data_IF_701533069406
#
_entry.id   IF_701533069406
#
_cell.length_a   1.000
_cell.length_b   1.000
_cell.length_c   1.000
_cell.angle_alpha   90.00
_cell.angle_beta   90.00
_cell.angle_gamma   90.00
#
_symmetry.space_group_name_H-M   'P 1'
#
loop_
_entity.id
_entity.type
_entity.pdbx_description
1 polymer ?
#
# COMPACT_ATOMS: atom_id res chain seq x y z
N UNK A 1 -48.88 27.29 29.70
CA UNK A 1 -47.75 27.76 30.66
C UNK A 1 -46.76 27.11 30.53
N UNK A 2 -45.32 27.01 29.67
CA UNK A 2 -44.87 26.60 29.88
C UNK A 2 -43.55 26.92 30.94
N UNK A 3 -42.70 26.11 31.23
CA UNK A 3 -41.51 25.96 32.22
C UNK A 3 -40.39 25.88 31.83
N UNK A 4 -39.47 26.45 30.98
CA UNK A 4 -38.47 25.85 30.90
C UNK A 4 -36.84 26.10 32.11
N UNK A 5 -36.43 24.66 32.38
CA UNK A 5 -35.37 24.83 33.37
C UNK A 5 -34.05 24.66 32.27
N UNK A 6 -33.60 25.50 32.46
CA UNK A 6 -32.35 25.26 32.32
C UNK A 6 -31.23 25.24 33.52
N UNK A 7 -30.31 24.15 33.76
CA UNK A 7 -29.50 23.49 34.42
C UNK A 7 -28.05 24.32 34.11
N UNK A 8 -27.17 25.12 34.45
CA UNK A 8 -25.80 25.50 34.36
C UNK A 8 -24.71 24.35 35.42
N UNK A 9 -24.26 23.74 34.62
CA UNK A 9 -23.08 23.05 35.36
C UNK A 9 -21.81 23.71 35.38
N UNK A 10 -21.77 24.83 36.84
CA UNK A 10 -20.26 25.31 37.11
C UNK A 10 -18.97 24.05 37.02
N UNK A 11 -18.11 24.39 36.70
CA UNK A 11 -16.93 23.77 36.61
C UNK A 11 -16.08 24.36 37.66
N UNK A 12 -15.86 24.10 38.40
CA UNK A 12 -14.27 24.32 39.43
C UNK A 12 -13.35 24.34 39.16
N UNK A 13 -12.53 24.54 38.97
CA UNK A 13 -10.82 24.19 39.04
C UNK A 13 -10.53 24.41 39.91
N UNK A 14 -9.50 23.72 39.73
CA UNK A 14 -8.36 23.70 41.55
C UNK A 14 -6.97 23.21 40.22
N UNK A 15 -6.10 24.06 40.53
CA UNK A 15 -5.16 24.45 39.79
C UNK A 15 -3.58 23.88 41.08
N UNK A 16 -3.34 22.57 40.47
CA UNK A 16 -1.92 22.56 41.17
C UNK A 16 -0.57 22.01 39.92
N UNK A 17 -0.05 22.82 40.05
CA UNK A 17 1.30 22.77 39.20
C UNK A 17 2.17 21.25 39.72
N UNK A 18 2.21 20.62 38.94
CA UNK A 18 3.34 19.20 38.69
C UNK A 18 3.96 19.65 37.17
N UNK A 19 5.37 19.32 37.70
CA UNK A 19 6.15 19.68 36.18
C UNK A 19 6.32 18.58 34.87
N UNK A 20 6.46 19.68 34.20
CA UNK A 20 6.66 18.77 32.82
C UNK A 20 7.09 17.50 32.88
N UNK A 21 6.16 16.64 31.57
CA UNK A 21 6.29 15.47 30.73
C UNK A 21 5.53 15.83 29.03
N UNK A 22 6.65 16.05 28.40
CA UNK A 22 6.34 16.48 26.79
C UNK A 22 5.15 15.27 26.39
N UNK A 23 4.07 15.72 26.57
CA UNK A 23 3.12 14.85 26.24
C UNK A 23 3.43 15.24 24.50
N UNK A 24 3.90 14.79 23.64
CA UNK A 24 3.49 14.70 22.23
C UNK A 24 2.16 14.13 21.84
N UNK A 25 1.28 14.88 22.00
CA UNK A 25 -0.02 14.59 21.23
C UNK A 25 0.50 14.46 19.39
N UNK A 26 0.97 13.73 19.11
CA UNK A 26 0.69 13.19 17.49
C UNK A 26 -0.49 13.28 17.50
N UNK A 27 -0.99 14.79 16.87
CA UNK A 27 -1.87 15.11 15.87
C UNK A 27 -1.81 14.37 14.74
N UNK A 28 -2.28 13.23 14.73
CA UNK A 28 -2.03 12.64 13.06
C UNK A 28 -2.94 13.28 12.22
N UNK A 29 -2.07 14.61 11.96
CA UNK A 29 -2.70 15.15 10.75
C UNK A 29 -2.43 14.24 9.25
N UNK A 30 -3.45 13.72 9.16
CA UNK A 30 -3.92 13.25 7.61
C UNK A 30 -2.90 13.88 6.63
N UNK A 31 -1.33 13.29 6.60
CA UNK A 31 -0.57 14.13 5.56
C UNK A 31 -0.71 13.42 4.42
N UNK A 32 -1.66 14.43 4.04
CA UNK A 32 -2.31 14.30 2.27
C UNK A 32 -1.47 14.47 1.22
N UNK A 33 -0.23 15.23 1.81
CA UNK A 33 1.22 15.72 1.15
C UNK A 33 1.95 14.77 0.11
N UNK A 34 2.02 13.69 1.56
CA UNK A 34 3.10 12.70 1.33
C UNK A 34 4.44 13.75 2.23
N UNK A 35 6.13 12.75 1.77
CA UNK A 35 7.05 13.30 2.18
C UNK A 35 7.72 14.38 1.55
N UNK A 36 8.30 15.75 2.12
CA UNK A 36 9.12 16.95 1.19
C UNK A 36 10.48 16.16 0.39
N UNK A 37 10.15 16.58 -0.53
CA UNK A 37 10.95 16.15 -1.56
C UNK A 37 11.87 17.28 -2.59
N UNK A 38 11.11 18.33 -2.02
CA UNK A 38 11.49 19.79 -2.88
C UNK A 38 13.54 20.02 -2.50
N UNK A 39 13.34 19.24 -1.23
CA UNK A 39 15.27 19.28 -1.30
C UNK A 39 16.14 18.52 -2.36
N UNK A 40 15.51 17.50 -2.99
CA UNK A 40 16.01 16.59 -3.95
C UNK A 40 16.76 17.87 -5.45
N UNK A 41 18.00 17.63 -5.97
CA UNK A 41 18.22 18.61 -6.90
C UNK A 41 18.38 17.97 -7.97
N UNK A 42 18.31 18.24 -9.52
CA UNK A 42 17.96 17.63 -10.92
C UNK A 42 19.96 17.39 -11.04
N UNK A 43 20.21 15.84 -10.99
CA UNK A 43 21.38 15.41 -11.24
C UNK A 43 21.38 15.59 -13.19
N UNK A 44 21.87 16.62 -13.78
CA UNK A 44 22.15 16.94 -15.25
C UNK A 44 23.13 15.24 -15.70
N UNK A 45 24.00 14.94 -15.27
CA UNK A 45 24.97 13.69 -16.00
C UNK A 45 23.80 12.61 -15.95
N UNK A 46 22.94 12.10 -14.40
CA UNK A 46 21.74 11.44 -14.97
C UNK A 46 20.80 11.47 -15.65
N UNK A 47 20.28 12.97 -15.59
CA UNK A 47 19.07 13.35 -16.93
C UNK A 47 19.62 13.37 -17.96
N UNK A 48 20.89 13.43 -18.50
CA UNK A 48 21.74 13.51 -20.04
C UNK A 48 21.60 11.40 -20.66
N UNK A 49 21.33 10.63 -19.53
CA UNK A 49 21.87 9.32 -20.10
C UNK A 49 20.02 8.84 -19.89
N UNK A 50 19.03 9.15 -19.77
CA UNK A 50 17.60 8.95 -20.26
C UNK A 50 17.43 8.96 -22.04
N UNK A 51 16.40 8.30 -22.32
CA UNK A 51 16.22 8.14 -23.60
C UNK A 51 14.93 9.18 -24.01
N UNK A 52 14.90 9.70 -24.95
CA UNK A 52 14.07 10.84 -25.43
C UNK A 52 12.59 10.16 -25.31
N UNK A 53 12.40 8.42 -25.36
CA UNK A 53 10.92 8.08 -25.27
C UNK A 53 10.67 8.86 -23.49
N UNK A 54 11.59 8.95 -23.07
CA UNK A 54 11.07 9.52 -21.30
C UNK A 54 11.00 10.71 -21.34
N UNK A 55 11.55 11.62 -21.74
CA UNK A 55 12.08 13.43 -21.58
C UNK A 55 10.95 13.55 -22.43
N UNK A 56 10.78 13.25 -23.70
CA UNK A 56 9.60 13.85 -25.07
C UNK A 56 8.74 15.03 -24.29
N UNK A 57 7.77 14.16 -23.45
CA UNK A 57 6.41 15.31 -22.08
C UNK A 57 6.66 15.85 -21.17
N UNK A 58 8.18 15.94 -20.67
CA UNK A 58 8.81 16.54 -19.69
C UNK A 58 8.32 15.78 -18.43
N UNK A 59 8.02 14.48 -18.36
CA UNK A 59 7.08 14.13 -17.15
C UNK A 59 7.59 12.55 -16.95
N UNK A 60 8.06 12.17 -15.59
CA UNK A 60 7.59 10.97 -15.67
C UNK A 60 6.75 9.90 -15.34
N UNK A 61 6.62 9.28 -16.01
CA UNK A 61 4.76 8.39 -15.76
C UNK A 61 4.99 7.15 -15.09
N UNK A 62 4.30 7.24 -13.66
CA UNK A 62 4.62 6.15 -12.71
C UNK A 62 3.84 5.12 -12.47
N UNK A 63 3.25 4.11 -13.33
CA UNK A 63 2.36 3.53 -12.72
C UNK A 63 2.63 2.40 -11.52
N UNK A 64 1.27 2.54 -10.42
CA UNK A 64 1.56 2.37 -9.10
C UNK A 64 -0.11 1.69 -8.90
N UNK A 65 -0.39 1.07 -7.64
CA UNK A 65 -1.51 0.46 -7.74
C UNK A 65 -1.67 0.95 -6.02
N UNK A 66 -2.58 2.05 -6.33
CA UNK A 66 -2.96 3.10 -5.06
C UNK A 66 -3.94 2.52 -4.16
N UNK A 67 -3.98 1.31 -3.55
CA UNK A 67 -4.58 0.62 -2.63
C UNK A 67 -4.04 -0.13 -1.49
N UNK A 68 -2.61 0.12 -1.82
CA UNK A 68 -1.90 -0.46 -0.86
C UNK A 68 -1.02 -0.13 0.13
N UNK A 69 -1.66 1.01 1.09
CA UNK A 69 -1.39 2.12 1.93
C UNK A 69 0.01 1.08 3.12
N UNK A 70 1.04 1.52 3.53
CA UNK A 70 1.46 3.01 3.59
C UNK A 70 2.28 3.11 2.09
N UNK A 71 2.51 2.12 1.62
CA UNK A 71 3.79 2.27 0.28
C UNK A 71 2.62 3.29 -1.27
N UNK A 72 2.08 3.08 -1.30
CA UNK A 72 1.15 3.72 -1.69
C UNK A 72 -0.37 3.73 -2.07
N UNK A 73 -1.00 4.82 -1.90
CA UNK A 73 -2.81 4.80 -1.79
C UNK A 73 -3.36 5.98 -2.13
N UNK A 74 -4.66 6.39 -1.91
CA UNK A 74 -5.27 7.85 -2.26
C UNK A 74 -5.43 8.24 -1.12
N UNK A 75 -4.83 9.74 -1.08
CA UNK A 75 -5.36 10.59 -0.37
C UNK A 75 -6.58 10.58 0.13
N UNK A 76 -6.97 11.47 1.03
CA UNK A 76 -8.81 11.56 1.76
C UNK A 76 -9.26 11.69 0.50
N UNK A 77 -8.99 13.01 -0.24
CA UNK A 77 -9.74 13.10 -1.59
C UNK A 77 -10.01 12.27 -2.86
N UNK A 78 -10.00 10.55 -2.12
CA UNK A 78 -9.95 9.92 -3.23
C UNK A 78 -9.25 9.58 -4.62
N UNK A 79 -8.18 10.75 -4.65
CA UNK A 79 -7.74 10.60 -6.17
C UNK A 79 -6.38 11.26 -6.16
N UNK A 80 -5.86 11.99 -5.19
CA UNK A 80 -4.67 12.21 -5.12
C UNK A 80 -3.56 10.75 -4.40
N UNK A 81 -2.98 10.64 -5.39
CA UNK A 81 -1.64 9.24 -4.92
C UNK A 81 -0.46 9.94 -3.81
N UNK A 82 -0.78 9.24 -2.71
CA UNK A 82 0.18 9.36 -1.63
C UNK A 82 1.25 7.92 -1.13
N UNK A 83 2.32 8.53 -0.42
CA UNK A 83 2.27 6.98 0.31
C UNK A 83 4.22 7.15 -0.03
N UNK A 84 5.07 6.34 1.01
CA UNK A 84 6.50 6.26 0.18
C UNK A 84 7.02 6.20 -1.24
N UNK A 85 6.31 4.80 -1.48
CA UNK A 85 6.43 5.06 -3.51
C UNK A 85 6.19 6.05 -4.04
N UNK A 86 5.35 6.63 -4.10
CA UNK A 86 4.76 7.81 -4.42
C UNK A 86 6.18 9.16 -3.99
N UNK A 87 6.46 9.00 -3.09
CA UNK A 87 7.57 10.29 -3.08
C UNK A 87 8.84 9.99 -3.76
N UNK A 88 8.85 8.19 -3.98
CA UNK A 88 10.48 8.25 -4.28
C UNK A 88 9.73 8.43 -5.83
N UNK A 89 8.73 8.00 -6.23
CA UNK A 89 8.42 8.38 -7.44
C UNK A 89 8.74 10.27 -7.75
N UNK A 90 8.09 11.05 -7.38
CA UNK A 90 8.63 12.39 -7.10
C UNK A 90 9.89 12.93 -7.22
N UNK A 91 10.95 12.00 -6.01
CA UNK A 91 12.15 12.56 -6.07
C UNK A 91 13.39 11.30 -6.95
N UNK A 92 12.89 10.66 -7.37
CA UNK A 92 13.32 10.16 -9.13
C UNK A 92 13.36 11.22 -10.23
N UNK A 93 11.79 11.87 -10.10
CA UNK A 93 11.34 13.05 -10.87
C UNK A 93 12.26 14.19 -11.21
N UNK A 94 12.73 14.73 -10.11
CA UNK A 94 13.63 15.66 -9.55
C UNK A 94 14.83 14.92 -10.30
N UNK A 95 15.17 14.32 -9.82
CA UNK A 95 16.58 14.08 -10.12
C UNK A 95 16.78 14.01 -11.63
N UNK A 96 15.92 13.28 -12.16
CA UNK A 96 16.10 13.22 -13.90
C UNK A 96 15.62 14.97 -14.62
N UNK A 97 15.21 15.89 -13.66
CA UNK A 97 14.38 17.27 -13.92
C UNK A 97 12.97 17.36 -15.21
N UNK A 98 12.10 16.59 -14.18
CA UNK A 98 10.63 15.79 -15.07
C UNK A 98 9.75 15.82 -14.06
N UNK A 99 8.99 16.32 -14.67
CA UNK A 99 7.32 16.35 -13.33
C UNK A 99 7.10 14.55 -12.98
N UNK A 100 7.11 14.58 -11.81
CA UNK A 100 6.18 13.04 -11.58
C UNK A 100 5.10 12.88 -11.72
N UNK A 101 4.59 12.10 -12.81
CA UNK A 101 3.01 11.78 -13.08
C UNK A 101 2.56 10.13 -12.50
N UNK A 102 2.65 10.59 -11.62
CA UNK A 102 1.90 8.82 -10.65
C UNK A 102 0.84 8.36 -10.96
N UNK A 103 0.27 7.76 -11.80
CA UNK A 103 -1.16 6.85 -12.72
C UNK A 103 -1.55 6.39 -11.51
N UNK A 104 -2.87 5.28 -10.92
CA UNK A 104 -3.23 4.62 -10.37
C UNK A 104 -3.66 3.56 -11.59
N UNK A 105 -3.34 2.26 -11.15
CA UNK A 105 -3.41 1.31 -12.53
C UNK A 105 -3.63 0.03 -11.32
N UNK A 106 -4.32 -1.31 -11.73
CA UNK A 106 -4.53 -2.41 -11.02
C UNK A 106 -2.78 -3.21 -11.19
N UNK A 107 -2.54 -3.72 -9.67
CA UNK A 107 -1.19 -4.31 -9.73
C UNK A 107 -1.32 -5.46 -11.04
N UNK A 108 -1.76 -6.05 -11.58
CA UNK A 108 -1.66 -6.68 -12.68
C UNK A 108 -1.60 -6.69 -14.11
N UNK A 109 -1.71 -5.08 -14.35
CA UNK A 109 -1.48 -4.16 -15.13
C UNK A 109 -0.34 -3.29 -15.69
N UNK A 110 0.30 -3.21 -14.45
CA UNK A 110 1.55 -2.06 -14.52
C UNK A 110 2.56 -2.93 -15.26
N UNK A 111 3.13 -4.41 -15.10
CA UNK A 111 4.36 -4.61 -15.58
C UNK A 111 3.96 -4.32 -17.35
N UNK A 112 3.02 -5.02 -17.83
CA UNK A 112 2.67 -5.39 -18.82
C UNK A 112 2.57 -3.83 -19.72
N UNK A 113 2.13 -2.82 -19.17
CA UNK A 113 2.50 -1.42 -19.30
C UNK A 113 3.46 -0.47 -19.38
N UNK A 114 4.63 -1.36 -18.78
CA UNK A 114 5.79 -0.73 -19.22
C UNK A 114 6.57 -0.44 -19.89
N UNK A 115 6.71 0.62 -20.40
CA UNK A 115 7.38 0.69 -21.42
C UNK A 115 6.18 0.95 -22.87
N UNK A 116 5.27 1.35 -22.16
CA UNK A 116 4.10 1.69 -23.63
C UNK A 116 2.98 2.60 -23.08
N UNK A 117 2.39 2.56 -21.71
CA UNK A 117 1.97 3.29 -20.73
C UNK A 117 2.44 4.04 -19.93
N UNK A 118 3.86 3.61 -19.23
CA UNK A 118 4.37 4.03 -18.63
C UNK A 118 5.69 4.02 -18.37
N UNK A 119 6.47 4.81 -17.79
CA UNK A 119 8.06 4.82 -17.78
C UNK A 119 8.80 3.77 -17.35
N UNK A 120 7.89 3.98 -16.11
CA UNK A 120 8.49 3.05 -14.55
C UNK A 120 7.35 2.05 -14.45
N UNK A 121 7.34 1.06 -13.23
CA UNK A 121 6.36 1.04 -12.25
C UNK A 121 7.02 1.00 -11.10
N UNK A 122 6.46 1.15 -10.15
CA UNK A 122 6.81 1.56 -8.56
C UNK A 122 5.05 1.04 -7.97
N UNK A 123 5.50 -0.12 -7.40
CA UNK A 123 4.31 -0.74 -6.39
C UNK A 123 4.78 -1.83 -5.54
N UNK A 124 5.78 -1.79 -4.53
CA UNK A 124 6.04 -2.86 -3.93
C UNK A 124 6.39 -4.20 -4.33
N UNK A 125 6.65 -3.93 -6.06
CA UNK A 125 7.03 -5.37 -6.69
C UNK A 125 7.96 -6.24 -6.13
N UNK A 126 7.47 -7.61 -5.68
CA UNK A 126 8.98 -8.67 -5.38
C UNK A 126 9.37 -8.92 -6.78
N UNK A 127 10.71 -8.72 -6.61
CA UNK A 127 11.65 -9.15 -8.38
C UNK A 127 11.64 -10.40 -8.10
N UNK A 128 10.85 -11.04 -9.48
CA UNK A 128 10.56 -12.56 -9.47
C UNK A 128 11.91 -13.05 -11.17
N UNK A 129 12.07 -14.39 -11.27
CA UNK A 129 12.13 -14.81 -12.36
C UNK A 129 11.41 -14.42 -13.62
N UNK A 130 10.24 -14.52 -13.43
CA UNK A 130 8.99 -14.41 -14.12
C UNK A 130 9.14 -12.90 -14.95
N UNK A 131 9.17 -12.00 -13.61
CA UNK A 131 9.19 -10.39 -14.03
C UNK A 131 10.33 -10.20 -14.49
N UNK A 132 11.49 -10.23 -14.30
CA UNK A 132 12.58 -10.17 -14.85
C UNK A 132 12.65 -10.64 -16.53
N UNK A 133 11.67 -11.69 -17.01
CA UNK A 133 12.07 -12.11 -18.56
C UNK A 133 10.95 -10.55 -19.20
N UNK A 134 10.25 -9.68 -18.35
CA UNK A 134 9.62 -8.75 -18.89
C UNK A 134 10.21 -7.18 -18.60
N UNK A 135 10.87 -7.28 -17.66
CA UNK A 135 11.20 -5.60 -17.02
C UNK A 135 12.40 -5.74 -16.25
N UNK A 136 13.07 -4.64 -16.47
CA UNK A 136 14.43 -4.79 -15.61
C UNK A 136 13.98 -4.32 -13.91
N UNK A 137 14.45 -4.91 -12.94
CA UNK A 137 14.28 -4.36 -11.50
C UNK A 137 15.25 -3.54 -10.82
N UNK A 138 15.19 -2.17 -9.83
CA UNK A 138 16.29 -1.73 -9.42
C UNK A 138 15.26 -2.19 -8.03
N UNK A 139 16.11 -2.68 -7.23
CA UNK A 139 15.76 -2.95 -5.40
C UNK A 139 15.89 -1.65 -5.07
N UNK A 140 14.80 -1.01 -4.19
CA UNK A 140 14.87 0.24 -3.11
C UNK A 140 14.21 -0.25 -1.95
N UNK A 141 14.23 -0.95 -1.30
CA UNK A 141 13.31 -1.82 -0.55
C UNK A 141 12.83 -3.58 -0.02
N UNK A 142 13.54 -3.81 1.16
CA UNK A 142 13.78 -5.26 1.43
C UNK A 142 12.30 -5.21 2.59
N UNK A 143 11.47 -6.40 2.11
CA UNK A 143 10.43 -7.05 2.74
C UNK A 143 9.96 -8.61 2.52
N UNK A 144 9.38 -8.78 3.61
CA UNK A 144 8.72 -10.01 3.49
C UNK A 144 7.68 -10.19 3.40
N UNK A 145 6.84 -10.95 3.19
CA UNK A 145 5.33 -11.37 3.39
C UNK A 145 4.80 -12.18 4.90
N UNK A 146 4.14 -11.51 5.29
CA UNK A 146 3.16 -11.82 6.73
C UNK A 146 1.83 -11.92 6.32
N UNK A 147 0.90 -13.33 7.19
CA UNK A 147 0.12 -13.37 7.45
C UNK A 147 -1.19 -12.43 8.21
N UNK A 148 -2.18 -11.80 7.44
CA UNK A 148 -2.96 -10.88 8.83
C UNK A 148 -4.31 -11.58 9.41
N UNK A 149 -4.43 -11.35 10.07
CA UNK A 149 -5.98 -11.65 10.37
C UNK A 149 -6.46 -10.47 11.69
N UNK A 150 -7.91 -11.22 11.75
CA UNK A 150 -9.00 -9.74 12.36
C UNK A 150 -8.15 -9.99 13.43
N UNK A 151 -8.20 -8.86 14.22
CA UNK A 151 -7.82 -7.98 15.20
C UNK A 151 -8.17 -9.29 16.57
N UNK A 152 -7.27 -9.77 17.32
CA UNK A 152 -7.74 -10.55 18.49
C UNK A 152 -7.55 -12.01 17.88
N UNK A 153 -7.26 -12.19 16.56
CA UNK A 153 -7.78 -13.43 16.33
C UNK A 153 -8.59 -14.69 16.86
N UNK A 154 -10.42 -14.24 16.46
CA UNK A 154 -11.05 -14.44 17.66
C UNK A 154 -11.55 -15.56 16.61
N UNK A 155 -11.07 -16.35 15.40
CA UNK A 155 -11.07 -17.44 14.86
C UNK A 155 -9.96 -18.67 15.33
N UNK A 156 -9.24 -18.10 16.25
CA UNK A 156 -8.17 -18.76 16.29
C UNK A 156 -7.61 -18.95 14.89
N UNK A 157 -6.98 -18.43 13.92
CA UNK A 157 -6.58 -18.92 13.16
C UNK A 157 -5.48 -19.78 13.18
N UNK A 158 -4.40 -20.54 13.10
CA UNK A 158 -3.22 -21.12 12.55
C UNK A 158 -2.71 -20.78 11.69
N UNK A 159 -1.44 -19.62 11.45
CA UNK A 159 -1.46 -19.39 9.92
C UNK A 159 -0.39 -20.84 9.41
N UNK A 160 0.02 -21.71 10.35
CA UNK A 160 1.20 -22.85 9.77
C UNK A 160 -0.19 -24.22 9.46
N UNK A 161 -1.59 -24.01 9.47
CA UNK A 161 -2.23 -24.91 8.84
C UNK A 161 -3.42 -24.13 8.51
N UNK A 162 -3.37 -23.88 7.12
CA UNK A 162 -4.31 -22.72 6.50
C UNK A 162 -5.47 -24.15 5.76
N UNK A 163 -4.89 -25.44 5.67
CA UNK A 163 -6.40 -26.75 5.34
C UNK A 163 -7.51 -25.90 5.83
N UNK A 164 -8.45 -26.03 5.02
CA UNK A 164 -10.19 -26.00 5.11
C UNK A 164 -10.55 -24.01 5.53
N UNK A 165 -9.17 -23.13 5.19
CA UNK A 165 -9.82 -21.80 5.77
C UNK A 165 -9.61 -21.40 4.19
N UNK A 166 -10.44 -19.63 4.67
CA UNK A 166 -10.42 -18.80 3.11
C UNK A 166 -9.45 -17.82 3.51
N UNK A 167 -8.80 -17.92 2.66
CA UNK A 167 -7.54 -16.78 2.08
C UNK A 167 -7.70 -15.83 1.59
N UNK A 168 -7.53 -14.56 1.55
CA UNK A 168 -7.74 -13.34 0.40
C UNK A 168 -6.38 -12.98 0.12
N UNK A 169 -5.87 -12.90 -1.11
CA UNK A 169 -5.42 -12.39 -1.81
C UNK A 169 -5.56 -11.64 -2.89
N UNK A 170 -4.45 -10.28 -3.15
CA UNK A 170 -4.09 -9.37 -4.12
C UNK A 170 -3.90 -10.11 -5.64
N UNK A 171 -4.68 -10.44 -6.61
CA UNK A 171 -4.14 -11.04 -7.98
C UNK A 171 -2.91 -10.26 -8.29
N UNK A 172 -2.60 -11.63 -9.28
CA UNK A 172 -0.96 -11.51 -9.52
C UNK A 172 0.30 -11.44 -9.12
N UNK A 173 -0.12 -11.19 -7.23
CA UNK A 173 0.83 -11.31 -6.33
C UNK A 173 2.06 -12.61 -6.21
N UNK A 174 3.08 -12.56 -6.02
CA UNK A 174 3.90 -13.99 -5.12
C UNK A 174 2.78 -14.65 -3.78
N UNK A 175 1.98 -13.69 -3.34
CA UNK A 175 0.79 -14.41 -1.93
C UNK A 175 -0.12 -15.14 -2.78
N UNK A 176 -0.69 -14.33 -4.13
CA UNK A 176 -1.85 -15.67 -4.44
C UNK A 176 -0.82 -16.87 -5.65
N UNK A 177 -0.17 -16.85 -5.42
CA UNK A 177 0.75 -17.97 -6.30
C UNK A 177 1.19 -18.98 -5.04
N UNK A 178 1.70 -18.41 -3.98
CA UNK A 178 1.76 -19.14 -2.55
C UNK A 178 0.46 -19.78 -2.25
N UNK A 179 -0.51 -19.03 -1.89
CA UNK A 179 -1.60 -19.45 -1.85
C UNK A 179 -2.60 -20.75 -2.19
N UNK A 180 -2.25 -20.51 -3.50
CA UNK A 180 -2.51 -21.51 -4.55
C UNK A 180 -1.58 -22.95 -4.70
N UNK A 181 -0.31 -22.79 -4.21
CA UNK A 181 0.57 -23.97 -3.92
C UNK A 181 0.17 -24.57 -2.82
N UNK A 182 -0.14 -23.59 -1.68
CA UNK A 182 -0.54 -24.40 -0.22
C UNK A 182 -2.34 -25.24 -0.70
N UNK A 183 -3.21 -24.82 -1.42
CA UNK A 183 -4.41 -25.37 -1.80
C UNK A 183 -3.94 -26.13 -2.30
N UNK A 184 -3.40 -26.68 -3.14
CA UNK A 184 -2.72 -27.98 -4.10
C UNK A 184 -2.21 -28.73 -3.09
N UNK A 185 -0.92 -28.50 -2.01
CA UNK A 185 -0.77 -29.12 -1.29
C UNK A 185 -2.09 -29.80 0.23
N UNK A 186 -3.05 -29.07 0.18
CA UNK A 186 -4.12 -29.58 1.16
C UNK A 186 -4.89 -30.50 0.48
N UNK A 187 -5.17 -30.55 -1.02
CA UNK A 187 -5.84 -31.32 -1.73
C UNK A 187 -5.18 -32.69 -2.07
N UNK A 188 -3.90 -32.73 -2.07
CA UNK A 188 -2.55 -33.65 -2.19
C UNK A 188 -2.61 -34.64 -0.76
N UNK A 189 -2.23 -33.49 0.31
CA UNK A 189 -2.45 -34.71 1.66
C UNK A 189 -3.97 -35.00 1.78
N UNK A 190 -4.91 -35.05 0.99
CA UNK A 190 -6.66 -35.00 1.30
C UNK A 190 -7.01 -34.49 2.87
N UNK A 191 -6.42 -33.11 3.58
CA UNK A 191 -7.16 -32.34 3.94
C UNK A 191 -7.80 -31.77 3.28
N UNK A 192 -9.36 -30.65 4.32
CA UNK A 192 -10.11 -30.03 3.48
C UNK A 192 -9.49 -28.88 2.90
N UNK A 193 -9.71 -28.87 1.71
CA UNK A 193 -9.35 -27.67 0.69
C UNK A 193 -9.48 -26.23 1.34
N UNK A 194 -8.33 -25.61 0.90
CA UNK A 194 -7.70 -24.24 1.25
C UNK A 194 -8.89 -23.30 0.20
N UNK A 195 -9.79 -22.74 0.41
CA UNK A 195 -10.19 -21.32 -0.51
C UNK A 195 -9.82 -19.96 -0.96
N UNK A 196 -8.86 -19.77 -1.79
CA UNK A 196 -8.21 -18.40 -2.36
C UNK A 196 -9.26 -17.49 -3.13
N UNK A 197 -9.33 -16.58 -2.41
CA UNK A 197 -10.34 -15.40 -2.89
C UNK A 197 -9.42 -14.10 -3.34
N UNK A 198 -8.83 -14.08 -4.42
CA UNK A 198 -8.51 -13.14 -5.15
C UNK A 198 -9.22 -11.85 -5.70
N UNK A 199 -8.73 -10.63 -4.95
CA UNK A 199 -9.18 -9.65 -5.01
C UNK A 199 -8.35 -8.73 -6.01
N UNK A 200 -8.59 -7.75 -7.25
CA UNK A 200 -8.08 -6.96 -7.72
C UNK A 200 -7.45 -5.75 -6.92
N UNK A 201 -7.74 -5.55 -5.86
CA UNK A 201 -7.37 -4.19 -5.09
C UNK A 201 -7.08 -4.76 -3.61
N UNK A 202 -6.20 -4.31 -2.68
CA UNK A 202 -5.66 -4.91 -1.71
C UNK A 202 -6.49 -4.06 -0.83
N UNK A 203 -6.99 -3.30 -0.61
CA UNK A 203 -8.43 -2.56 0.37
C UNK A 203 -9.40 -3.66 0.00
N UNK A 204 -9.68 -4.37 -1.52
CA UNK A 204 -10.48 -5.11 -1.17
C UNK A 204 -10.18 -6.95 -0.73
N UNK A 205 -9.27 -6.91 -0.46
CA UNK A 205 -8.54 -8.20 0.33
C UNK A 205 -8.61 -7.99 1.78
N UNK A 206 -8.38 -6.60 2.01
CA UNK A 206 -8.12 -6.58 3.68
C UNK A 206 -9.35 -6.32 4.47
N UNK A 207 -10.61 -6.19 3.80
CA UNK A 207 -12.03 -5.86 3.55
C UNK A 207 -13.00 -7.52 3.99
N UNK A 208 -12.14 -8.58 2.75
CA UNK A 208 -12.83 -9.51 3.07
C UNK A 208 -12.87 -10.05 4.33
N UNK A 209 -11.64 -9.75 5.15
CA UNK A 209 -10.94 -10.44 6.35
C UNK A 209 -11.98 -9.50 7.33
N UNK A 210 -11.88 -8.41 7.35
CA UNK A 210 -12.47 -7.42 8.56
C UNK A 210 -13.69 -7.73 8.39
N UNK A 211 -14.67 -7.88 7.17
CA UNK A 211 -16.22 -8.71 7.38
C UNK A 211 -16.69 -10.49 7.89
N UNK A 212 -15.28 -11.07 7.70
CA UNK A 212 -15.37 -12.24 7.55
C UNK A 212 -15.70 -13.12 6.40
N UNK A 213 -15.70 -12.42 5.07
CA UNK A 213 -16.13 -13.36 4.23
C UNK A 213 -15.05 -14.11 3.97
N UNK A 214 -13.46 -13.96 4.08
CA UNK A 214 -12.20 -14.76 4.26
C UNK A 214 -11.41 -14.50 5.67
N UNK A 215 -11.16 -15.57 6.26
CA UNK A 215 -10.45 -15.81 7.90
C UNK A 215 -8.92 -15.42 7.89
N UNK A 216 -8.61 -15.09 6.90
CA UNK A 216 -6.47 -14.81 6.68
C UNK A 216 -6.60 -13.99 5.46
N UNK A 217 -5.49 -13.11 5.06
CA UNK A 217 -5.32 -12.51 4.03
C UNK A 217 -3.45 -12.55 4.17
N UNK A 218 -2.95 -12.64 2.82
CA UNK A 218 -1.60 -12.72 2.70
C UNK A 218 -1.39 -11.75 1.89
#
# INVERSE_FOLDING_TARGET
>A
LSAAMIVSLGACGTSEKSDSAASSDSESSSNTTGYDVSGVTKDDDIAAMLPESVTKDGKLTVGMDTSYAPAEFLAEDGKTPVGFDVDIAKALAQVFGLEADPETANFDSIIPSVGSKYDIGISSFTVTKERLEAVDFVSHFDAGSAWAVKKGNPNKIDTSDLCGKKVAVQTATMQETEANKIAKQCEADGKDKLEVISSKLQTDVTTNVVTGKADVFY
#
